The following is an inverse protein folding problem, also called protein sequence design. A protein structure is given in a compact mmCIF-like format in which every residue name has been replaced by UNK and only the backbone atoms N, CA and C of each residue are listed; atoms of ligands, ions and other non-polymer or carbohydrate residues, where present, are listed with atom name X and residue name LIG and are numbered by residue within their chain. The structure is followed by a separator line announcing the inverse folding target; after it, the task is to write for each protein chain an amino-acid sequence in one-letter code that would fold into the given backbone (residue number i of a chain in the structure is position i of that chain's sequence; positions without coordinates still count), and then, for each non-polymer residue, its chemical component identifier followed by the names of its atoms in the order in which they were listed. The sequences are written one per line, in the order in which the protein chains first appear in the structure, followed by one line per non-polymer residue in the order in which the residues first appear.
data_IF_354592784982
#
_entry.id   IF_354592784982
#
_cell.length_a   1.000
_cell.length_b   1.000
_cell.length_c   1.000
_cell.angle_alpha   90.00
_cell.angle_beta   90.00
_cell.angle_gamma   90.00
#
_symmetry.space_group_name_H-M   'P 1'
#
loop_
_entity.id
_entity.type
_entity.pdbx_description
1 polymer ?
#
# COMPACT_ATOMS: atom_id res chain seq x y z
N UNK A 1 -21.46 38.16 40.85
CA UNK A 1 -22.63 36.68 40.54
C UNK A 1 -22.88 37.35 39.84
N UNK A 2 -23.56 36.58 38.21
CA UNK A 2 -23.69 35.69 38.32
C UNK A 2 -22.39 34.60 37.24
N UNK A 3 -22.06 33.42 37.33
CA UNK A 3 -21.48 32.17 36.51
C UNK A 3 -22.36 31.61 35.70
N UNK A 4 -22.29 31.34 34.44
CA UNK A 4 -22.87 30.37 33.83
C UNK A 4 -21.99 29.39 33.29
N UNK A 5 -22.30 28.62 34.17
CA UNK A 5 -21.28 26.74 34.04
C UNK A 5 -22.33 26.76 32.71
N UNK A 6 -21.54 25.71 31.49
CA UNK A 6 -22.24 24.93 30.27
C UNK A 6 -21.36 24.13 30.11
N UNK A 7 -21.56 22.82 30.69
CA UNK A 7 -21.49 21.37 30.21
C UNK A 7 -20.19 21.39 29.43
N UNK A 8 -19.05 21.32 28.74
CA UNK A 8 -18.48 20.35 27.36
C UNK A 8 -18.71 18.64 27.65
N UNK A 9 -19.81 18.34 27.62
CA UNK A 9 -20.36 17.07 27.66
C UNK A 9 -21.15 16.84 26.37
N UNK A 10 -20.24 15.65 25.20
CA UNK A 10 -20.82 15.66 24.51
C UNK A 10 -20.99 16.24 23.07
N UNK A 11 -19.61 16.16 22.31
CA UNK A 11 -19.49 15.94 21.00
C UNK A 11 -18.96 14.56 20.18
N UNK A 12 -19.67 14.08 20.21
CA UNK A 12 -19.06 12.92 19.20
C UNK A 12 -17.80 13.35 17.71
N UNK A 13 -17.10 13.04 17.79
CA UNK A 13 -16.29 13.13 16.84
C UNK A 13 -16.52 12.06 15.50
N UNK A 14 -16.94 13.04 14.79
CA UNK A 14 -16.93 12.25 12.83
C UNK A 14 -15.37 11.60 12.82
N UNK A 15 -15.63 10.22 12.62
CA UNK A 15 -14.73 9.77 11.39
C UNK A 15 -15.44 9.03 10.60
N UNK A 16 -15.56 9.03 9.66
CA UNK A 16 -16.22 8.39 8.56
C UNK A 16 -14.93 7.45 8.01
N UNK A 17 -15.30 6.18 8.76
CA UNK A 17 -13.84 4.76 8.59
C UNK A 17 -14.91 4.47 6.91
N UNK A 18 -14.46 4.87 5.96
CA UNK A 18 -15.03 4.38 4.92
C UNK A 18 -14.04 3.43 4.72
N UNK A 19 -14.92 1.71 5.31
CA UNK A 19 -14.84 0.69 4.85
C UNK A 19 -14.29 0.40 4.10
N UNK A 20 -12.66 0.08 4.26
CA UNK A 20 -11.56 -0.66 2.89
C UNK A 20 -12.37 -2.01 2.67
N UNK A 21 -13.47 -2.43 2.32
CA UNK A 21 -13.37 -3.66 2.06
C UNK A 21 -12.70 -4.56 0.47
N UNK A 22 -11.69 -4.63 0.97
CA UNK A 22 -10.84 -4.91 0.10
C UNK A 22 -10.86 -7.06 -0.10
N UNK A 23 -12.10 -6.63 -0.73
CA UNK A 23 -12.45 -8.13 -0.77
C UNK A 23 -11.46 -8.93 -2.06
N UNK A 24 -11.13 -9.27 -0.99
CA UNK A 24 -9.79 -10.64 -1.31
C UNK A 24 -10.76 -12.06 -2.19
N UNK A 25 -11.15 -11.65 -3.21
CA UNK A 25 -11.71 -12.93 -3.77
C UNK A 25 -11.31 -14.37 -3.96
N UNK A 26 -11.05 -15.29 -4.29
CA UNK A 26 -10.13 -16.24 -4.26
C UNK A 26 -9.31 -16.11 -5.29
N UNK A 27 -8.63 -17.15 -5.96
CA UNK A 27 -7.80 -17.19 -6.57
C UNK A 27 -8.36 -17.12 -7.93
N UNK A 28 -8.79 -16.47 -8.84
CA UNK A 28 -9.26 -16.98 -10.52
C UNK A 28 -7.84 -16.75 -10.92
N UNK A 29 -7.30 -18.03 -11.24
CA UNK A 29 -6.37 -18.92 -12.33
C UNK A 29 -5.61 -17.36 -13.09
N UNK A 30 -4.38 -16.93 -12.26
CA UNK A 30 -3.51 -16.65 -12.73
C UNK A 30 -3.08 -16.57 -14.58
N UNK A 31 -4.10 -15.76 -15.43
CA UNK A 31 -3.60 -15.69 -16.53
C UNK A 31 -2.47 -14.57 -16.91
N UNK A 32 -1.29 -15.48 -16.88
CA UNK A 32 0.27 -14.52 -17.40
C UNK A 32 0.22 -14.19 -18.72
N UNK A 33 -0.56 -13.96 -19.61
CA UNK A 33 -1.00 -13.71 -21.30
C UNK A 33 -0.64 -12.65 -21.85
N UNK A 34 -0.48 -11.51 -21.35
CA UNK A 34 -0.26 -10.18 -21.71
C UNK A 34 0.89 -9.80 -22.52
N UNK A 35 2.27 -10.22 -21.51
CA UNK A 35 3.29 -9.50 -21.85
C UNK A 35 3.84 -10.27 -23.22
N UNK A 36 3.22 -11.75 -23.34
CA UNK A 36 3.69 -12.93 -24.61
C UNK A 36 3.25 -12.58 -26.16
N UNK A 37 2.00 -11.47 -26.07
CA UNK A 37 1.54 -11.77 -27.60
C UNK A 37 1.73 -10.61 -28.68
N UNK A 38 2.18 -9.12 -27.69
CA UNK A 38 2.36 -8.57 -28.89
C UNK A 38 2.93 -7.12 -28.44
N UNK A 39 4.41 -7.74 -28.29
CA UNK A 39 5.57 -6.91 -27.40
C UNK A 39 5.82 -5.76 -28.64
N UNK A 40 5.41 -5.64 -29.91
CA UNK A 40 5.69 -4.85 -30.96
C UNK A 40 4.64 -3.22 -30.99
N UNK A 41 3.35 -3.19 -30.15
CA UNK A 41 3.00 -2.41 -30.08
C UNK A 41 2.86 -1.97 -29.14
N UNK A 42 3.38 -2.25 -27.82
CA UNK A 42 4.16 -1.87 -26.25
C UNK A 42 4.73 -0.87 -26.35
N UNK A 43 5.32 -1.10 -27.86
CA UNK A 43 7.32 -0.49 -27.55
C UNK A 43 6.41 0.81 -29.21
N UNK A 44 5.58 1.10 -29.34
CA UNK A 44 5.65 1.53 -30.77
C UNK A 44 4.58 3.11 -29.35
N UNK A 45 3.82 3.03 -28.49
CA UNK A 45 3.32 4.38 -28.34
C UNK A 45 3.69 4.55 -27.33
N UNK A 46 5.00 4.51 -26.97
CA UNK A 46 6.15 4.98 -25.81
C UNK A 46 6.11 6.75 -25.26
N UNK A 47 4.80 7.00 -25.66
CA UNK A 47 4.70 8.34 -24.85
C UNK A 47 5.25 8.68 -23.50
N UNK A 48 6.96 8.95 -23.50
CA UNK A 48 7.12 8.77 -22.11
C UNK A 48 6.69 10.32 -20.92
N UNK A 49 5.34 11.13 -21.52
CA UNK A 49 4.47 12.01 -20.52
C UNK A 49 4.70 11.51 -19.37
N UNK A 50 5.03 12.43 -18.51
CA UNK A 50 4.87 11.81 -16.81
C UNK A 50 3.53 13.19 -17.50
N UNK A 51 2.41 12.12 -16.20
CA UNK A 51 1.04 12.70 -15.95
C UNK A 51 1.31 13.35 -14.66
N UNK A 52 0.89 15.08 -14.93
CA UNK A 52 0.78 15.69 -13.92
C UNK A 52 -0.56 15.75 -13.25
N UNK A 53 -0.78 15.39 -11.85
CA UNK A 53 -1.67 15.20 -11.12
C UNK A 53 -2.46 14.00 -11.47
N UNK A 54 -3.97 14.49 -11.93
CA UNK A 54 -5.61 13.52 -11.81
C UNK A 54 -5.30 12.99 -13.59
N UNK A 55 -5.33 11.83 -13.66
CA UNK A 55 -5.07 11.52 -15.22
C UNK A 55 -6.54 10.97 -15.28
N UNK A 56 -7.42 11.60 -16.26
CA UNK A 56 -8.53 10.84 -17.02
C UNK A 56 -8.37 9.92 -18.27
N UNK A 57 -9.06 8.94 -18.20
CA UNK A 57 -9.09 8.12 -19.43
C UNK A 57 -9.74 8.18 -20.33
N UNK A 58 -9.61 8.99 -21.08
CA UNK A 58 -10.21 9.52 -22.58
C UNK A 58 -10.10 8.56 -23.80
N UNK A 59 -10.25 8.46 -24.87
CA UNK A 59 -10.48 7.42 -26.20
C UNK A 59 -9.06 7.19 -26.87
N UNK A 60 -7.87 8.58 -26.12
CA UNK A 60 -6.52 8.26 -27.45
C UNK A 60 -5.69 7.51 -26.22
N UNK A 61 -6.22 7.15 -25.05
CA UNK A 61 -5.23 6.41 -23.62
C UNK A 61 -5.81 4.86 -24.11
N UNK A 62 -6.98 4.56 -24.53
CA UNK A 62 -7.65 3.42 -24.44
C UNK A 62 -7.15 2.42 -25.63
N UNK A 63 -6.46 1.64 -25.54
CA UNK A 63 -6.01 0.55 -26.42
C UNK A 63 -7.20 -1.21 -26.18
N UNK A 64 -7.86 -1.95 -27.14
CA UNK A 64 -8.42 -2.74 -26.94
C UNK A 64 -8.19 -3.53 -28.24
N UNK A 65 -7.89 -5.10 -27.70
CA UNK A 65 -7.66 -6.35 -28.18
C UNK A 65 -8.29 -7.94 -27.49
N UNK A 66 -8.56 -8.28 -28.85
CA UNK A 66 -9.40 -9.34 -28.58
C UNK A 66 -8.70 -10.32 -27.67
N UNK A 67 -9.11 -11.07 -26.43
CA UNK A 67 -7.95 -12.44 -25.97
C UNK A 67 -8.27 -13.50 -27.13
N UNK A 68 -7.65 -14.77 -26.26
CA UNK A 68 -7.93 -16.01 -26.92
C UNK A 68 -9.07 -16.54 -27.16
N UNK A 69 -10.08 -16.19 -26.07
CA UNK A 69 -11.26 -16.43 -26.25
C UNK A 69 -12.47 -15.44 -27.22
N UNK A 70 -11.79 -14.56 -26.81
CA UNK A 70 -12.58 -13.30 -28.50
C UNK A 70 -11.77 -14.02 -29.52
N UNK A 71 -10.82 -14.20 -29.90
CA UNK A 71 -10.00 -15.31 -30.97
C UNK A 71 -10.87 -16.19 -31.65
N UNK A 72 -10.88 -17.19 -30.76
CA UNK A 72 -11.61 -18.53 -30.68
C UNK A 72 -12.88 -18.20 -30.82
N UNK A 73 -13.91 -17.39 -30.58
CA UNK A 73 -15.09 -16.88 -30.75
C UNK A 73 -15.58 -16.12 -31.65
N UNK A 74 -14.18 -15.65 -32.57
CA UNK A 74 -14.58 -15.21 -33.97
C UNK A 74 -14.48 -16.22 -34.83
N UNK A 75 -13.17 -17.31 -34.92
CA UNK A 75 -13.30 -17.97 -35.52
C UNK A 75 -14.88 -18.85 -35.50
N UNK A 76 -14.91 -19.76 -34.61
CA UNK A 76 -16.36 -20.17 -33.87
C UNK A 76 -17.80 -19.38 -35.00
N UNK A 77 -17.56 -18.12 -34.97
CA UNK A 77 -18.53 -17.10 -35.79
C UNK A 77 -18.30 -17.37 -37.85
N UNK A 78 -17.35 -17.19 -37.89
CA UNK A 78 -16.91 -17.16 -39.15
C UNK A 78 -17.13 -18.79 -39.35
N UNK A 79 -16.61 -19.75 -38.70
CA UNK A 79 -17.40 -21.06 -39.17
C UNK A 79 -18.56 -21.43 -39.39
N UNK A 80 -19.12 -20.86 -38.58
CA UNK A 80 -20.98 -20.84 -38.43
C UNK A 80 -21.34 -20.04 -39.20
N UNK A 81 -20.87 -18.89 -39.89
CA UNK A 81 -20.90 -18.16 -41.18
C UNK A 81 -21.10 -18.74 -42.48
N UNK A 82 -19.82 -19.35 -42.74
CA UNK A 82 -19.40 -20.18 -43.96
C UNK A 82 -20.56 -21.60 -43.73
N UNK A 83 -20.41 -22.38 -42.81
CA UNK A 83 -21.77 -23.36 -42.39
C UNK A 83 -22.78 -22.91 -43.20
N UNK A 84 -23.38 -21.60 -42.65
CA UNK A 84 -24.65 -21.24 -42.61
C UNK A 84 -24.83 -20.76 -44.62
N UNK A 85 -23.70 -20.26 -44.77
CA UNK A 85 -23.33 -19.83 -46.87
C UNK A 85 -23.66 -20.88 -47.26
N UNK A 86 -22.43 -22.57 -46.97
CA UNK A 86 -22.77 -23.47 -47.45
C UNK A 86 -24.19 -24.06 -47.94
N UNK A 87 -24.87 -24.41 -46.57
CA UNK A 87 -25.83 -24.62 -46.53
C UNK A 87 -27.44 -24.26 -46.40
N UNK A 88 -27.02 -22.88 -47.43
CA UNK A 88 -28.43 -21.97 -47.26
C UNK A 88 -29.28 -22.13 -45.53
N UNK A 89 -28.72 -22.18 -44.89
CA UNK A 89 -29.73 -22.34 -43.48
C UNK A 89 -29.47 -20.83 -42.94
N UNK A 90 -31.04 -20.19 -43.56
CA UNK A 90 -31.55 -19.19 -42.93
C UNK A 90 -31.46 -18.69 -41.05
N UNK A 91 -31.69 -19.99 -40.40
CA UNK A 91 -31.47 -20.23 -38.68
C UNK A 91 -29.72 -19.85 -38.33
N UNK A 92 -28.63 -19.92 -39.44
CA UNK A 92 -27.36 -20.31 -39.17
C UNK A 92 -27.20 -18.55 -39.07
N UNK A 93 -27.84 -17.84 -40.07
CA UNK A 93 -27.42 -16.24 -40.39
C UNK A 93 -28.02 -15.73 -39.15
N UNK A 94 -29.01 -15.89 -38.70
CA UNK A 94 -29.74 -15.07 -37.35
C UNK A 94 -29.03 -15.39 -36.34
N UNK A 95 -28.80 -16.86 -36.10
CA UNK A 95 -27.74 -17.04 -34.84
C UNK A 95 -26.18 -15.89 -34.84
N UNK A 96 -25.52 -16.45 -35.62
CA UNK A 96 -24.39 -15.67 -36.07
C UNK A 96 -24.38 -14.14 -35.87
N UNK A 97 -25.32 -13.57 -36.32
CA UNK A 97 -25.56 -11.99 -36.40
C UNK A 97 -25.59 -11.93 -34.86
N UNK A 98 -26.85 -12.61 -34.57
CA UNK A 98 -27.13 -12.14 -33.01
C UNK A 98 -25.74 -12.36 -31.85
N UNK A 99 -24.87 -13.24 -31.93
CA UNK A 99 -23.92 -13.62 -31.20
C UNK A 99 -22.43 -12.35 -31.83
N UNK A 100 -22.23 -12.00 -32.93
CA UNK A 100 -21.45 -10.93 -33.64
C UNK A 100 -22.37 -10.17 -32.62
N UNK A 101 -23.52 -9.26 -32.82
CA UNK A 101 -24.07 -8.20 -31.98
C UNK A 101 -23.29 -8.47 -30.63
N UNK A 102 -23.93 -9.32 -29.69
CA UNK A 102 -23.38 -9.49 -28.89
C UNK A 102 -21.91 -9.26 -28.28
N UNK A 103 -21.27 -9.55 -29.12
CA UNK A 103 -19.76 -9.31 -29.06
C UNK A 103 -19.45 -7.87 -29.40
N UNK A 104 -19.97 -7.47 -29.80
CA UNK A 104 -19.68 -5.56 -30.53
C UNK A 104 -20.21 -4.96 -29.18
N UNK A 105 -21.70 -5.47 -28.51
CA UNK A 105 -22.04 -4.71 -27.39
C UNK A 105 -20.92 -4.87 -26.25
N UNK A 106 -20.38 -6.14 -26.35
CA UNK A 106 -19.57 -6.75 -25.08
C UNK A 106 -18.29 -5.56 -25.15
N UNK A 107 -17.67 -5.34 -26.63
CA UNK A 107 -16.77 -4.77 -26.81
C UNK A 107 -16.68 -3.05 -26.43
N UNK A 108 -18.02 -2.69 -27.05
CA UNK A 108 -18.62 -0.93 -26.06
C UNK A 108 -18.46 -1.01 -24.73
N UNK A 109 -18.98 -1.77 -23.97
CA UNK A 109 -18.92 -2.08 -22.63
C UNK A 109 -17.57 -2.23 -21.88
N UNK A 110 -16.49 -3.13 -22.57
CA UNK A 110 -15.20 -3.49 -22.57
C UNK A 110 -14.46 -1.75 -22.27
N UNK A 111 -15.04 -1.21 -23.39
CA UNK A 111 -14.49 0.46 -23.53
C UNK A 111 -14.67 1.50 -22.48
N UNK A 112 -16.12 1.12 -22.51
CA UNK A 112 -16.85 1.65 -21.38
C UNK A 112 -16.36 1.69 -19.84
N UNK A 113 -16.03 0.34 -19.42
CA UNK A 113 -15.97 0.62 -18.77
C UNK A 113 -14.45 0.79 -17.83
N UNK A 114 -13.77 1.50 -19.18
CA UNK A 114 -12.36 2.10 -18.84
C UNK A 114 -12.52 3.45 -19.09
N UNK A 115 -12.97 3.17 -19.56
CA UNK A 115 -13.43 5.46 -20.36
C UNK A 115 -14.32 6.16 -19.18
N UNK A 116 -13.30 7.31 -18.76
CA UNK A 116 -13.86 8.54 -18.08
C UNK A 116 -13.43 8.15 -16.54
N UNK A 117 -12.89 7.06 -16.21
CA UNK A 117 -12.04 6.64 -15.12
C UNK A 117 -10.69 7.98 -14.80
N UNK A 118 -10.81 8.40 -13.49
CA UNK A 118 -9.97 9.42 -13.54
C UNK A 118 -8.86 8.80 -12.37
N UNK A 119 -7.88 9.04 -12.43
CA UNK A 119 -6.38 8.33 -11.71
C UNK A 119 -5.79 9.31 -10.50
N UNK A 120 -5.30 9.36 -9.31
CA UNK A 120 -4.51 10.21 -8.97
C UNK A 120 -3.64 9.54 -8.08
N UNK A 121 -2.52 9.66 -8.02
CA UNK A 121 -1.36 9.28 -6.99
C UNK A 121 -1.47 9.63 -5.72
N UNK A 122 -1.67 8.65 -4.99
CA UNK A 122 -1.98 8.83 -3.52
C UNK A 122 -0.87 8.61 -2.62
N UNK A 123 0.12 8.11 -3.18
CA UNK A 123 1.71 8.87 -2.80
C UNK A 123 2.47 7.36 -2.44
N UNK A 124 3.66 7.26 -2.00
CA UNK A 124 4.01 6.05 -1.39
C UNK A 124 4.47 6.40 -0.13
N UNK A 125 4.38 5.51 1.08
CA UNK A 125 5.24 5.91 2.31
C UNK A 125 7.02 5.24 1.93
N UNK A 126 7.41 5.59 2.65
CA UNK A 126 9.45 5.58 2.71
C UNK A 126 9.05 4.05 3.15
N UNK A 127 10.05 3.38 2.15
CA UNK A 127 10.80 1.89 2.60
C UNK A 127 11.89 1.57 2.82
N UNK A 128 12.46 0.51 3.64
CA UNK A 128 13.59 -0.30 3.59
C UNK A 128 14.16 -1.00 2.43
N UNK A 129 15.29 -0.91 1.83
CA UNK A 129 16.14 -1.30 0.69
C UNK A 129 15.65 -2.95 0.83
N UNK A 130 15.22 -4.01 0.14
CA UNK A 130 14.85 -5.55 -0.02
C UNK A 130 13.40 -5.10 0.52
N UNK A 131 12.63 -4.27 0.99
CA UNK A 131 10.79 -4.37 0.80
C UNK A 131 10.28 -4.12 -0.16
N UNK A 132 8.72 -3.98 -0.07
CA UNK A 132 8.07 -3.59 -1.62
C UNK A 132 7.29 -2.53 -1.26
N UNK A 133 7.64 -1.65 -1.79
CA UNK A 133 7.20 -0.26 -1.94
C UNK A 133 5.59 -0.07 -2.34
N UNK A 134 4.83 0.18 -1.66
CA UNK A 134 3.59 0.16 -1.91
C UNK A 134 3.31 1.75 -2.29
N UNK A 135 2.76 1.94 -3.57
CA UNK A 135 2.17 3.20 -4.50
C UNK A 135 0.94 2.91 -4.47
N UNK A 136 -0.56 3.92 -3.54
CA UNK A 136 -1.55 4.24 -3.80
C UNK A 136 -1.94 4.55 -4.92
N UNK A 137 -2.74 3.96 -5.62
CA UNK A 137 -3.51 4.93 -6.97
C UNK A 137 -5.23 4.93 -6.81
N UNK A 138 -5.93 6.03 -6.38
CA UNK A 138 -7.30 6.36 -6.61
C UNK A 138 -7.84 6.47 -7.28
N UNK A 139 -8.91 5.57 -7.52
CA UNK A 139 -9.49 5.48 -8.93
C UNK A 139 -10.78 6.28 -8.54
N UNK A 140 -11.62 6.63 -9.43
CA UNK A 140 -12.70 7.64 -8.90
C UNK A 140 -13.30 7.56 -10.41
N UNK A 141 -14.42 7.27 -10.49
CA UNK A 141 -15.39 7.00 -11.89
C UNK A 141 -16.98 7.68 -11.62
N UNK A 142 -17.46 7.94 -12.43
CA UNK A 142 -18.87 8.80 -12.22
C UNK A 142 -19.86 7.78 -11.84
N UNK A 143 -19.36 6.67 -12.37
CA UNK A 143 -20.46 5.23 -12.24
C UNK A 143 -19.86 4.35 -12.15
N UNK A 144 -20.77 2.57 -11.83
CA UNK A 144 -19.87 1.61 -11.78
C UNK A 144 -19.27 1.04 -12.46
N UNK A 145 -17.87 0.76 -12.20
CA UNK A 145 -16.86 -0.21 -12.97
C UNK A 145 -16.24 -1.58 -12.16
N UNK A 146 -16.83 -2.25 -12.57
CA UNK A 146 -16.75 -3.55 -12.11
C UNK A 146 -15.05 -4.05 -12.65
N UNK A 147 -14.54 -5.00 -12.25
CA UNK A 147 -13.28 -5.91 -12.48
C UNK A 147 -11.80 -4.87 -13.27
N UNK A 148 -11.78 -3.71 -12.62
CA UNK A 148 -10.41 -3.25 -13.09
C UNK A 148 -9.55 -3.69 -12.17
N UNK A 149 -8.58 -3.81 -13.27
CA UNK A 149 -7.31 -4.43 -12.62
C UNK A 149 -5.95 -3.23 -13.29
N UNK A 150 -5.42 -3.50 -11.71
CA UNK A 150 -4.27 -2.53 -11.76
C UNK A 150 -2.97 -3.28 -11.77
N UNK A 151 -2.30 -3.44 -12.43
CA UNK A 151 -0.94 -3.85 -12.33
C UNK A 151 0.63 -2.76 -12.46
N UNK A 152 2.23 -3.58 -12.20
CA UNK A 152 3.02 -3.10 -12.73
C UNK A 152 3.88 -4.20 -13.07
N UNK A 153 4.34 -3.39 -14.30
CA UNK A 153 5.15 -4.96 -15.22
C UNK A 153 4.52 -6.60 -15.30
N UNK A 154 5.28 -7.19 -14.52
CA UNK A 154 4.82 -8.30 -14.22
C UNK A 154 4.42 -8.94 -13.12
N UNK A 155 4.30 -7.96 -11.89
CA UNK A 155 3.34 -8.42 -11.00
C UNK A 155 2.15 -8.78 -10.77
N UNK A 156 1.62 -9.51 -9.65
CA UNK A 156 0.23 -9.53 -9.83
C UNK A 156 -0.41 -8.76 -10.02
N UNK A 157 -1.42 -8.63 -10.98
CA UNK A 157 -2.60 -7.54 -10.66
C UNK A 157 -3.36 -7.62 -9.71
N UNK A 158 -3.63 -6.59 -8.99
CA UNK A 158 -5.03 -5.91 -7.95
C UNK A 158 -6.06 -5.67 -8.41
N UNK A 159 -6.91 -6.23 -7.87
CA UNK A 159 -8.70 -5.95 -9.03
C UNK A 159 -9.18 -4.92 -7.67
N UNK A 160 -9.79 -4.23 -8.27
CA UNK A 160 -10.84 -3.12 -7.72
C UNK A 160 -11.82 -3.04 -8.35
N UNK A 161 -12.83 -3.21 -7.53
CA UNK A 161 -14.41 -2.71 -8.33
C UNK A 161 -14.93 -1.80 -7.49
N UNK A 162 -15.09 -0.56 -8.38
CA UNK A 162 -15.63 0.86 -8.52
C UNK A 162 -17.55 0.59 -8.76
N UNK A 163 -18.17 0.06 -7.35
CA UNK A 163 -19.11 -0.58 -7.33
C UNK A 163 -20.18 1.32 -6.71
N UNK A 164 -19.50 1.87 -6.37
CA UNK A 164 -20.26 3.05 -5.51
C UNK A 164 -19.38 4.40 -5.52
N UNK A 165 -20.17 5.55 -6.02
CA UNK A 165 -19.50 6.85 -6.26
C UNK A 165 -18.68 7.16 -5.40
N UNK A 166 -17.34 7.53 -5.42
CA UNK A 166 -15.99 7.50 -4.79
C UNK A 166 -14.60 7.36 -4.47
N UNK A 167 -13.63 8.06 -4.49
CA UNK A 167 -12.17 7.35 -4.46
C UNK A 167 -12.41 5.79 -4.19
N UNK A 168 -11.23 5.04 -4.88
CA UNK A 168 -11.32 4.21 -4.23
C UNK A 168 -9.24 4.18 -3.95
N UNK A 169 -9.21 3.83 -3.23
CA UNK A 169 -7.34 3.79 -3.36
C UNK A 169 -7.13 2.46 -3.40
N UNK A 170 -5.76 1.74 -4.25
CA UNK A 170 -5.72 0.46 -4.15
C UNK A 170 -4.33 0.51 -4.19
N UNK A 171 -3.35 -0.23 -3.23
CA UNK A 171 -1.76 -0.23 -3.45
C UNK A 171 -0.78 -1.07 -4.43
N UNK A 172 -0.34 -0.68 -5.35
CA UNK A 172 0.52 -1.09 -5.99
C UNK A 172 2.39 -1.64 -5.67
N UNK A 173 2.51 -3.15 -5.44
CA UNK A 173 3.98 -2.68 -4.74
C UNK A 173 4.84 -2.53 -5.53
N UNK A 174 6.13 -2.11 -5.47
CA UNK A 174 6.73 -1.81 -6.59
C UNK A 174 8.04 -2.57 -5.65
N UNK A 175 8.97 -3.62 -5.79
CA UNK A 175 9.54 -3.96 -5.29
C UNK A 175 11.10 -3.04 -5.46
N UNK A 176 11.75 -2.56 -4.21
CA UNK A 176 12.64 -1.44 -3.70
C UNK A 176 14.35 -1.89 -3.25
N UNK A 177 15.10 -2.18 -4.61
CA UNK A 177 15.62 -2.78 -4.48
C UNK A 177 17.31 -2.78 -3.99
N UNK A 178 17.49 -0.89 -4.17
CA UNK A 178 18.50 0.17 -3.73
C UNK A 178 18.06 1.22 -3.02
N UNK A 179 18.74 1.80 -2.26
CA UNK A 179 18.75 2.67 -1.37
C UNK A 179 18.59 4.44 -2.53
N UNK A 180 17.39 4.89 -2.20
CA UNK A 180 17.64 6.32 -2.66
C UNK A 180 15.74 6.52 -3.14
N UNK A 181 16.10 6.91 -4.25
CA UNK A 181 14.79 7.73 -4.77
C UNK A 181 13.59 6.82 -6.01
N UNK A 182 12.97 5.65 -5.42
CA UNK A 182 12.32 4.73 -6.22
C UNK A 182 11.23 5.78 -7.22
N UNK A 183 11.52 5.70 -8.47
CA UNK A 183 10.57 5.83 -9.54
C UNK A 183 9.59 4.59 -9.80
N UNK A 184 8.53 4.02 -9.75
CA UNK A 184 7.66 3.07 -10.10
C UNK A 184 7.41 3.35 -11.64
N UNK A 185 7.65 4.48 -12.38
CA UNK A 185 7.35 4.65 -13.69
C UNK A 185 5.94 4.24 -14.21
N UNK A 186 5.84 3.27 -15.02
CA UNK A 186 4.41 3.19 -15.70
C UNK A 186 3.48 2.24 -15.04
N UNK A 187 2.57 2.25 -14.93
CA UNK A 187 1.37 1.68 -14.01
C UNK A 187 0.29 1.39 -15.21
N UNK A 188 -0.12 0.13 -15.30
CA UNK A 188 -1.23 -0.47 -16.18
C UNK A 188 -2.21 -0.20 -15.61
N UNK A 189 -3.38 0.28 -15.90
CA UNK A 189 -4.76 -0.22 -15.47
C UNK A 189 -5.28 -0.96 -16.97
N UNK A 190 -6.22 -2.21 -16.85
CA UNK A 190 -6.53 -3.24 -17.78
C UNK A 190 -7.78 -3.53 -16.96
N UNK A 191 -8.81 -4.01 -18.01
CA UNK A 191 -10.55 -4.65 -17.67
C UNK A 191 -10.93 -5.33 -18.67
N UNK A 192 -11.36 -6.56 -18.53
CA UNK A 192 -11.72 -7.78 -18.90
C UNK A 192 -13.41 -8.03 -19.17
N UNK A 193 -13.89 -6.64 -18.19
CA UNK A 193 -15.56 -7.08 -17.84
C UNK A 193 -16.07 -6.52 -19.36
N UNK A 194 -17.54 -7.10 -19.82
CA UNK A 194 -17.94 -8.18 -19.35
C UNK A 194 -17.66 -9.19 -19.42
N UNK A 195 -17.89 -10.03 -20.51
CA UNK A 195 -17.78 -10.80 -21.57
C UNK A 195 -16.29 -11.63 -21.17
N UNK A 196 -15.25 -11.34 -21.41
CA UNK A 196 -13.83 -11.32 -21.18
C UNK A 196 -13.47 -11.71 -22.48
N UNK A 197 -14.11 -11.42 -23.65
CA UNK A 197 -13.50 -11.89 -25.09
C UNK A 197 -12.76 -10.46 -25.74
N UNK A 198 -12.76 -9.24 -24.89
CA UNK A 198 -12.04 -8.09 -25.40
C UNK A 198 -11.09 -8.01 -24.49
N UNK A 199 -9.91 -7.50 -24.08
CA UNK A 199 -8.93 -6.70 -22.95
C UNK A 199 -8.95 -5.21 -23.69
N UNK A 200 -9.51 -3.82 -22.95
CA UNK A 200 -9.34 -2.98 -22.05
C UNK A 200 -7.89 -2.65 -21.84
N UNK A 201 -6.92 -1.96 -21.96
CA UNK A 201 -6.07 -1.32 -20.97
C UNK A 201 -5.34 0.19 -21.45
N UNK A 202 -4.99 0.89 -20.37
CA UNK A 202 -4.16 2.24 -20.40
C UNK A 202 -3.01 1.93 -19.69
N UNK A 203 -1.91 3.00 -19.93
CA UNK A 203 -0.87 3.32 -19.42
C UNK A 203 -1.05 4.48 -18.90
N UNK A 204 -0.52 4.37 -17.74
CA UNK A 204 -0.70 5.49 -16.71
C UNK A 204 1.10 5.83 -15.93
N UNK A 205 1.59 6.91 -16.13
CA UNK A 205 2.67 7.28 -15.59
C UNK A 205 2.65 8.81 -14.59
N UNK A 206 3.14 8.20 -13.39
CA UNK A 206 3.03 9.28 -12.46
C UNK A 206 4.40 9.73 -12.56
N UNK A 207 4.72 11.15 -11.61
CA UNK A 207 6.04 11.17 -11.22
C UNK A 207 6.53 11.26 -9.75
N UNK A 208 5.50 10.25 -9.46
CA UNK A 208 5.64 9.88 -7.49
C UNK A 208 7.09 8.91 -7.42
N UNK A 209 7.44 9.53 -6.21
CA UNK A 209 8.85 9.16 -6.20
C UNK A 209 8.62 8.35 -4.46
N UNK A 210 9.06 6.81 -4.16
CA UNK A 210 9.09 7.02 -2.88
C UNK A 210 10.48 6.97 -2.23
N UNK A 211 11.08 7.44 -1.73
CA UNK A 211 12.08 7.03 -0.74
C UNK A 211 12.40 5.75 -0.12
N UNK A 212 13.78 5.44 -0.73
CA UNK A 212 14.48 3.74 -0.23
C UNK A 212 15.06 4.04 0.58
N UNK A 213 15.23 3.74 2.16
CA UNK A 213 16.32 3.86 3.32
C UNK A 213 16.91 2.63 2.81
N UNK A 214 18.59 2.85 3.57
CA UNK A 214 19.22 1.51 3.81
C UNK A 214 18.65 0.09 4.79
N UNK A 215 19.07 -0.91 4.35
CA UNK A 215 18.49 -1.83 5.10
C UNK A 215 18.78 -2.16 6.55
N UNK A 216 18.17 -1.64 7.30
CA UNK A 216 18.41 -1.75 8.86
C UNK A 216 18.83 -2.72 8.97
N UNK A 217 20.37 -3.07 10.10
CA UNK A 217 20.89 -4.18 10.45
C UNK A 217 20.14 -4.36 11.82
N UNK A 218 19.79 -4.98 12.47
CA UNK A 218 19.79 -5.72 13.59
C UNK A 218 20.40 -5.82 14.77
N UNK A 219 21.59 -5.13 14.77
CA UNK A 219 22.82 -5.17 15.82
C UNK A 219 22.19 -4.22 17.17
N UNK A 220 22.41 -5.52 18.13
CA UNK A 220 21.93 -5.45 19.49
C UNK A 220 23.16 -4.34 20.34
N UNK A 221 23.88 -4.71 19.88
CA UNK A 221 25.38 -3.51 19.93
C UNK A 221 25.07 -2.13 19.42
N UNK A 222 24.07 -1.74 20.08
CA UNK A 222 24.39 0.01 20.02
C UNK A 222 25.41 0.59 20.31
N UNK A 223 26.33 1.02 19.05
CA UNK A 223 27.56 1.68 19.30
C UNK A 223 27.50 3.12 21.01
N UNK A 224 27.57 2.55 21.76
CA UNK A 224 27.62 3.97 23.03
C UNK A 224 28.33 4.38 21.84
N UNK A 225 27.95 5.60 21.56
CA UNK A 225 28.84 6.65 21.23
C UNK A 225 29.57 6.89 22.45
N UNK A 226 31.06 7.65 22.40
CA UNK A 226 31.65 8.13 23.30
C UNK A 226 30.82 9.45 23.81
N UNK A 227 30.27 8.84 24.75
CA UNK A 227 29.70 9.74 25.78
C UNK A 227 30.87 10.18 26.57
N UNK A 228 31.78 11.16 26.02
CA UNK A 228 32.57 11.48 27.49
C UNK A 228 31.97 12.93 28.54
N UNK A 229 30.57 12.62 28.44
CA UNK A 229 29.78 13.30 29.14
C UNK A 229 28.40 12.91 29.78
N UNK A 230 28.34 11.32 30.12
CA UNK A 230 27.50 10.57 30.97
C UNK A 230 27.84 9.81 31.98
N UNK A 231 28.13 10.75 33.17
CA UNK A 231 27.05 10.02 34.49
C UNK A 231 25.76 10.13 34.14
N UNK A 232 25.26 8.98 34.07
CA UNK A 232 23.56 8.50 33.95
C UNK A 232 23.26 7.31 32.70
N UNK A 233 23.64 6.29 32.74
CA UNK A 233 23.46 5.64 31.46
C UNK A 233 23.27 4.12 32.63
N UNK A 234 23.32 3.66 33.68
CA UNK A 234 22.45 2.89 34.71
C UNK A 234 21.08 3.06 35.57
N UNK A 235 20.61 2.41 35.72
CA UNK A 235 19.59 3.32 36.53
C UNK A 235 19.96 3.19 37.82
N UNK A 236 20.37 4.72 38.27
CA UNK A 236 21.14 5.24 39.31
C UNK A 236 19.68 5.26 40.21
N UNK A 237 19.85 4.79 41.39
CA UNK A 237 18.72 4.97 42.39
C UNK A 237 19.57 6.60 43.25
N UNK A 238 18.76 7.55 42.00
CA UNK A 238 19.58 8.88 43.06
C UNK A 238 18.37 9.31 43.72
N UNK A 239 19.15 9.68 45.12
CA UNK A 239 18.50 10.01 46.21
C UNK A 239 17.73 11.86 46.10
N UNK A 240 16.43 10.91 45.83
CA UNK A 240 15.09 12.04 45.31
C UNK A 240 14.46 12.08 44.30
N UNK A 241 14.51 10.75 43.75
CA UNK A 241 13.82 10.57 42.87
C UNK A 241 12.18 10.38 42.78
N UNK A 242 11.14 10.93 42.37
CA UNK A 242 9.63 11.21 42.51
C UNK A 242 9.27 10.15 41.98
N UNK A 243 9.31 9.17 41.34
CA UNK A 243 8.71 7.64 40.60
C UNK A 243 8.97 6.42 41.98
N UNK A 244 7.66 6.36 42.62
CA UNK A 244 7.34 5.22 43.44
C UNK A 244 8.09 4.04 42.57
N UNK A 245 9.06 3.18 43.02
CA UNK A 245 8.87 1.73 41.59
C UNK A 245 8.67 0.26 42.40
N UNK A 246 8.74 0.61 44.53
CA UNK A 246 8.28 -0.80 45.13
C UNK A 246 9.18 -0.78 46.76
N UNK A 247 8.69 -1.67 47.06
CA UNK A 247 8.77 -1.94 48.39
C UNK A 247 9.71 -2.62 48.76
N UNK A 248 11.46 -2.11 49.36
CA UNK A 248 12.30 -3.36 49.60
C UNK A 248 12.35 -3.37 51.05
N UNK A 249 13.03 -4.93 51.33
CA UNK A 249 13.12 -4.76 53.12
C UNK A 249 14.41 -3.70 53.66
N UNK A 250 14.04 -3.12 54.85
CA UNK A 250 14.80 -1.86 55.17
C UNK A 250 16.57 -2.28 55.16
N UNK A 251 17.25 -1.89 54.94
CA UNK A 251 18.63 -1.81 55.54
C UNK A 251 19.55 -0.95 56.16
N UNK A 252 20.19 -1.03 57.26
CA UNK A 252 20.65 0.44 58.36
C UNK A 252 21.03 1.41 57.32
N UNK A 253 21.70 1.24 55.88
CA UNK A 253 22.30 2.11 55.54
C UNK A 253 21.13 3.21 54.70
N UNK A 254 19.90 2.68 55.05
CA UNK A 254 18.44 3.37 54.07
C UNK A 254 18.33 4.76 55.28
N UNK A 255 17.58 6.36 54.18
CA UNK A 255 17.30 7.07 55.33
C UNK A 255 16.15 6.73 55.93
N UNK A 256 15.94 7.05 57.26
CA UNK A 256 14.19 6.80 57.81
C UNK A 256 13.47 7.23 57.51
N UNK A 257 13.29 8.19 56.66
CA UNK A 257 12.48 8.81 55.89
C UNK A 257 11.68 8.12 54.95
N UNK A 258 12.03 7.09 54.38
CA UNK A 258 11.81 6.41 53.29
C UNK A 258 10.73 5.28 53.68
N UNK A 259 11.04 5.05 54.79
CA UNK A 259 10.35 3.94 55.77
C UNK A 259 8.70 4.02 55.07
N UNK A 260 8.47 2.93 54.68
CA UNK A 260 7.03 2.77 54.40
C UNK A 260 6.10 2.12 55.69
N UNK A 261 6.32 3.05 56.91
CA UNK A 261 5.49 2.84 58.00
C UNK A 261 4.28 1.94 58.41
N UNK A 262 3.10 2.50 57.26
CA UNK A 262 2.10 1.73 56.95
C UNK A 262 1.56 0.41 56.48
N UNK A 263 2.78 -0.53 55.20
CA UNK A 263 3.58 -1.17 55.42
C UNK A 263 4.31 -2.17 55.72
N UNK A 264 5.09 -1.68 56.44
CA UNK A 264 5.86 -2.31 57.53
C UNK A 264 4.97 -2.69 59.03
N UNK A 265 3.99 -2.71 58.94
CA UNK A 265 2.71 -2.36 59.94
C UNK A 265 1.76 -3.93 59.80
N UNK A 266 1.76 -4.21 58.42
CA UNK A 266 1.27 -5.57 58.00
C UNK A 266 2.22 -6.67 57.61
N UNK A 267 3.54 -6.40 57.80
CA UNK A 267 4.91 -7.17 57.62
C UNK A 267 5.84 -7.19 58.51
N UNK A 268 5.89 -8.49 59.34
CA UNK A 268 6.73 -8.28 60.57
C UNK A 268 8.45 -7.80 60.24
N UNK A 269 8.09 -7.22 58.84
CA UNK A 269 9.23 -6.82 58.64
C UNK A 269 9.32 -4.91 58.46
N UNK A 270 10.39 -4.44 58.56
CA UNK A 270 10.81 -2.57 57.89
C UNK A 270 10.51 -3.22 56.67
N UNK A 271 9.77 -1.90 55.95
CA UNK A 271 10.16 -2.03 54.31
C UNK A 271 10.42 -0.35 53.93
N UNK A 272 11.10 0.10 52.81
CA UNK A 272 11.10 0.70 52.43
C UNK A 272 11.06 1.05 51.34
N UNK A 273 10.13 2.48 50.70
CA UNK A 273 10.07 3.33 49.76
C UNK A 273 11.31 3.28 48.86
N UNK A 274 11.51 2.49 47.53
CA UNK A 274 12.05 2.60 46.60
C UNK A 274 11.42 3.66 45.54
N UNK A 275 12.27 4.59 45.19
CA UNK A 275 12.16 5.74 44.35
C UNK A 275 13.22 5.58 43.30
N UNK A 276 13.02 4.99 41.61
CA UNK A 276 13.79 5.08 40.61
C UNK A 276 13.02 6.35 39.74
N UNK A 277 14.06 7.20 39.24
CA UNK A 277 13.87 7.96 38.03
C UNK A 277 13.76 7.19 37.19
N UNK A 278 13.16 6.87 36.17
CA UNK A 278 13.41 6.43 34.48
C UNK A 278 14.06 7.11 34.11
N UNK A 279 15.69 6.62 34.07
CA UNK A 279 17.08 7.83 33.46
C UNK A 279 16.28 7.54 31.69
N UNK A 280 16.30 8.89 31.35
CA UNK A 280 16.13 8.67 29.41
C UNK A 280 17.86 8.88 29.12
N UNK A 281 18.35 8.20 28.40
CA UNK A 281 19.07 7.82 27.75
C UNK A 281 19.25 8.19 26.56
N UNK A 282 20.25 9.34 26.95
CA UNK A 282 20.12 10.49 25.42
C UNK A 282 21.20 9.79 24.48
N UNK A 283 20.63 8.98 23.61
CA UNK A 283 21.77 8.39 22.80
C UNK A 283 22.08 9.09 21.57
N UNK A 284 23.35 9.89 21.30
CA UNK A 284 23.62 10.46 19.89
C UNK A 284 24.28 9.52 19.03
N UNK A 285 23.68 9.52 17.69
CA UNK A 285 24.10 8.61 16.81
C UNK A 285 25.31 9.34 16.29
N UNK A 286 26.45 9.29 16.00
CA UNK A 286 27.40 9.72 14.78
C UNK A 286 27.61 8.63 13.63
N UNK A 287 27.36 9.20 12.63
CA UNK A 287 27.86 9.10 11.46
C UNK A 287 29.74 8.18 11.58
N UNK A 288 30.24 9.31 11.53
CA UNK A 288 31.49 9.20 12.00
C UNK A 288 32.10 8.80 12.71
N UNK A 289 31.48 8.28 13.53
CA UNK A 289 32.24 7.35 15.20
C UNK A 289 32.22 5.74 14.58
N UNK A 290 31.42 5.57 13.38
CA UNK A 290 31.40 3.93 13.10
C UNK A 290 32.35 3.62 12.27
N UNK A 291 33.20 2.30 13.12
CA UNK A 291 34.39 1.71 11.97
C UNK A 291 34.01 1.08 10.82
N UNK A 292 33.01 1.08 10.30
CA UNK A 292 32.86 0.68 9.17
C UNK A 292 33.15 0.84 8.12
N UNK A 293 33.77 0.05 7.26
CA UNK A 293 34.48 0.62 5.89
C UNK A 293 33.73 0.67 4.80
N UNK A 294 32.03 0.37 4.66
CA UNK A 294 31.10 0.75 3.68
C UNK A 294 30.12 1.83 4.59
N UNK A 295 30.01 2.60 2.95
CA UNK A 295 28.47 3.68 3.87
C UNK A 295 27.15 2.97 3.86
N UNK A 296 26.97 2.03 3.45
CA UNK A 296 25.61 1.35 3.66
C UNK A 296 25.37 0.84 4.62
N UNK A 297 26.84 0.07 5.31
CA UNK A 297 26.90 -0.61 5.90
C UNK A 297 26.87 0.27 7.66
N UNK A 298 27.82 1.11 7.60
CA UNK A 298 27.32 2.68 8.30
C UNK A 298 25.77 3.08 8.28
N UNK A 299 25.55 3.45 7.69
CA UNK A 299 23.87 3.42 7.50
C UNK A 299 22.69 2.77 7.46
N UNK A 300 22.93 1.53 7.99
CA UNK A 300 22.04 0.46 7.73
C UNK A 300 22.28 0.25 9.62
N UNK A 301 23.16 0.75 10.26
CA UNK A 301 23.26 0.54 12.06
C UNK A 301 22.92 2.14 12.78
N UNK A 302 22.45 3.58 11.80
CA UNK A 302 22.05 4.23 12.66
C UNK A 302 20.59 4.42 12.28
#
# INVERSE_FOLDING_TARGET
MPRINADYRELKPKEKLAVIRVNSRPKLSMNHSLQRFFPLLANLIRSRRIDSGAVVLDRKRIYILPTRRGLLFAVFLLAMLLGSINYALSLGFVLTFLLAGLGLVGMLHTYRNLAGVRITAGGAAPVFAGETAQFYLCLEAPGARPALGLTWKKQPPQWVDLLEPGAHCAPVGVPATQRGWLAPGRFTLFTRFPLGLFQAWSYIHFGSRCLVYPKPIASLDLVQGNAADQSGALTTQIEGAEDFTGLREYRPSDAPRHVAWKASTKSEKLLTKQFSTPGAATLWLDFNALTDPDIETRLSRL
#
